data_IF_073233448536
#
_entry.id   IF_073233448536
#
_cell.length_a   1.000
_cell.length_b   1.000
_cell.length_c   1.000
_cell.angle_alpha   90.00
_cell.angle_beta   90.00
_cell.angle_gamma   90.00
#
_symmetry.space_group_name_H-M   'P 1'
#
loop_
_entity.id
_entity.type
_entity.pdbx_description
1 polymer ?
#
# COMPACT_ATOMS: atom_id res chain seq x y z
N UNK A 1 49.52 -18.01 64.44
CA UNK A 1 49.73 -18.61 63.27
C UNK A 1 48.91 -19.40 62.71
N UNK A 2 48.16 -18.82 61.48
CA UNK A 2 47.27 -19.62 60.85
C UNK A 2 47.59 -19.96 59.17
N UNK A 3 48.02 -21.15 58.99
CA UNK A 3 48.59 -21.49 58.11
C UNK A 3 47.80 -21.76 56.90
N UNK A 4 47.85 -20.92 55.86
CA UNK A 4 47.23 -20.86 54.39
C UNK A 4 47.35 -22.22 53.54
N UNK A 5 46.56 -22.92 53.28
CA UNK A 5 46.36 -23.96 52.28
C UNK A 5 46.02 -22.94 50.68
N UNK A 6 46.66 -23.32 49.82
CA UNK A 6 46.16 -23.03 48.29
C UNK A 6 46.14 -23.88 47.31
N UNK A 7 44.27 -23.76 46.85
CA UNK A 7 44.20 -24.47 46.17
C UNK A 7 44.03 -23.47 44.72
N UNK A 8 45.07 -24.42 43.35
CA UNK A 8 45.35 -24.17 42.17
C UNK A 8 43.72 -24.63 41.73
N UNK A 9 42.32 -23.78 41.47
CA UNK A 9 41.95 -24.46 40.36
C UNK A 9 41.86 -23.55 39.09
N UNK A 10 42.73 -24.18 37.65
CA UNK A 10 42.73 -23.85 37.01
C UNK A 10 41.30 -23.52 36.12
N UNK A 11 41.22 -22.41 35.95
CA UNK A 11 39.92 -22.00 34.86
C UNK A 11 40.51 -22.30 33.17
N UNK A 12 40.50 -23.15 32.99
CA UNK A 12 39.59 -22.96 31.36
C UNK A 12 38.98 -21.89 31.00
N UNK A 13 39.26 -21.08 30.64
CA UNK A 13 38.26 -20.12 29.96
C UNK A 13 37.65 -20.46 28.70
N UNK A 14 37.06 -21.85 28.29
CA UNK A 14 36.01 -21.79 27.25
C UNK A 14 35.21 -20.23 26.85
N UNK A 15 36.02 -19.29 25.94
CA UNK A 15 35.00 -18.44 25.62
C UNK A 15 33.88 -18.92 24.74
N UNK A 16 32.72 -19.15 24.82
CA UNK A 16 31.52 -19.36 24.44
C UNK A 16 31.51 -17.85 23.81
N UNK A 17 32.19 -17.79 22.34
CA UNK A 17 31.79 -16.61 21.88
C UNK A 17 30.16 -17.23 21.31
N UNK A 18 29.15 -17.05 22.11
CA UNK A 18 28.03 -16.66 22.26
C UNK A 18 27.32 -15.62 21.11
N UNK A 19 27.78 -15.77 19.92
CA UNK A 19 27.68 -14.79 18.78
C UNK A 19 26.03 -14.77 19.24
N UNK A 20 25.84 -13.46 19.96
CA UNK A 20 24.24 -12.83 20.30
C UNK A 20 24.35 -12.15 18.86
N UNK A 21 23.40 -13.06 17.83
CA UNK A 21 22.66 -12.27 16.48
C UNK A 21 21.67 -11.18 17.61
N UNK A 22 22.66 -10.16 16.55
CA UNK A 22 22.29 -8.58 16.68
C UNK A 22 20.88 -8.56 16.34
N UNK A 23 19.90 -8.50 16.88
CA UNK A 23 18.38 -8.14 16.63
C UNK A 23 18.57 -7.19 14.98
N UNK A 24 18.06 -7.73 14.04
CA UNK A 24 17.72 -6.59 12.92
C UNK A 24 17.32 -5.40 12.92
N UNK A 25 16.09 -5.14 14.37
CA UNK A 25 15.73 -3.99 14.33
C UNK A 25 16.56 -3.16 14.57
N UNK A 26 16.47 -1.79 13.58
CA UNK A 26 17.44 -0.36 13.78
C UNK A 26 19.13 -0.66 13.17
N UNK A 27 19.24 -2.00 12.60
CA UNK A 27 20.74 -2.13 11.69
C UNK A 27 20.33 -0.66 10.62
N UNK A 28 21.18 0.09 10.02
CA UNK A 28 21.51 0.87 9.46
C UNK A 28 20.84 2.12 9.79
N UNK A 29 20.19 2.59 10.97
CA UNK A 29 19.97 3.46 11.67
C UNK A 29 20.27 4.56 12.16
N UNK A 30 20.53 5.95 11.55
CA UNK A 30 21.54 7.18 11.90
C UNK A 30 21.91 6.63 13.98
N UNK A 31 23.01 6.83 14.31
CA UNK A 31 23.43 6.97 16.18
C UNK A 31 23.59 8.48 15.97
N UNK A 32 23.33 9.14 16.78
CA UNK A 32 23.12 10.83 17.33
C UNK A 32 24.68 10.90 17.71
N UNK A 33 25.55 10.03 17.99
CA UNK A 33 27.19 10.33 18.20
C UNK A 33 28.17 9.16 17.58
N UNK A 34 27.75 9.38 16.02
CA UNK A 34 28.47 8.24 15.42
C UNK A 34 30.34 8.38 15.51
N UNK A 35 30.94 7.29 15.51
CA UNK A 35 32.41 7.57 15.25
C UNK A 35 32.76 7.54 13.78
N UNK A 36 32.65 9.00 12.96
CA UNK A 36 32.37 8.75 11.66
C UNK A 36 33.56 8.39 11.55
N UNK A 37 34.76 8.21 11.28
CA UNK A 37 35.84 7.86 10.67
C UNK A 37 36.38 6.54 10.87
N UNK A 38 36.31 5.66 11.92
CA UNK A 38 35.88 4.54 12.46
C UNK A 38 34.86 3.98 11.79
N UNK A 39 33.75 4.01 11.60
CA UNK A 39 32.52 3.72 11.21
C UNK A 39 32.42 3.71 9.27
N UNK A 40 33.23 4.92 9.16
CA UNK A 40 33.26 5.11 7.70
C UNK A 40 34.92 4.03 7.06
N UNK A 41 35.75 3.90 7.63
CA UNK A 41 36.53 2.47 7.15
C UNK A 41 36.14 1.26 7.56
N UNK A 42 35.26 1.02 8.42
CA UNK A 42 34.64 -0.75 8.92
C UNK A 42 33.12 0.30 9.38
N UNK A 43 31.96 -0.25 7.84
CA UNK A 43 30.63 0.56 8.10
C UNK A 43 30.29 -0.43 8.90
N UNK A 44 29.02 0.08 10.08
CA UNK A 44 28.46 -0.83 10.67
C UNK A 44 27.08 -1.44 9.42
N UNK A 45 26.66 -2.73 10.74
CA UNK A 45 25.62 -3.57 9.63
C UNK A 45 24.67 -2.98 9.72
N UNK A 46 23.86 -2.74 8.58
CA UNK A 46 22.92 -2.49 7.79
C UNK A 46 22.99 -1.14 6.97
N UNK A 47 24.08 -0.61 6.41
CA UNK A 47 24.58 0.18 5.61
C UNK A 47 25.31 -0.40 4.31
N UNK A 48 25.03 -1.94 4.05
CA UNK A 48 25.52 -3.06 3.35
C UNK A 48 24.42 -3.03 1.80
N UNK A 49 24.68 -3.22 0.59
CA UNK A 49 23.82 -3.52 -0.32
C UNK A 49 22.65 -4.30 0.04
N UNK A 50 21.71 -4.07 -0.84
CA UNK A 50 20.61 -5.15 -1.13
C UNK A 50 20.24 -5.29 -2.43
N UNK A 51 20.86 -6.25 -2.85
CA UNK A 51 20.81 -6.63 -4.54
C UNK A 51 19.13 -7.53 -4.59
N UNK A 52 18.73 -7.46 -5.59
CA UNK A 52 17.86 -8.18 -6.77
C UNK A 52 18.60 -9.35 -6.73
N UNK A 53 17.63 -10.19 -6.03
CA UNK A 53 17.74 -12.04 -6.28
C UNK A 53 16.90 -12.68 -7.13
N UNK A 54 16.74 -12.93 -8.33
CA UNK A 54 16.17 -13.30 -8.97
C UNK A 54 16.22 -14.68 -8.62
N UNK A 55 15.61 -15.35 -8.40
CA UNK A 55 14.91 -16.84 -7.78
C UNK A 55 14.00 -17.42 -9.46
N UNK A 56 14.82 -17.06 -10.87
CA UNK A 56 14.29 -17.45 -11.62
C UNK A 56 14.96 -18.22 -12.68
N UNK A 57 14.29 -19.02 -13.20
CA UNK A 57 14.74 -20.36 -14.63
C UNK A 57 14.84 -21.66 -13.96
N UNK A 58 16.16 -21.78 -13.08
CA UNK A 58 16.30 -23.04 -12.53
C UNK A 58 15.50 -23.08 -11.31
N UNK A 59 15.30 -24.53 -11.13
CA UNK A 59 14.55 -25.13 -9.90
C UNK A 59 15.73 -25.18 -8.75
N UNK A 60 14.94 -24.24 -7.94
CA UNK A 60 15.14 -23.81 -6.76
C UNK A 60 15.39 -25.31 -5.53
N UNK A 61 17.12 -25.36 -5.43
CA UNK A 61 17.89 -26.42 -4.25
C UNK A 61 18.23 -25.82 -3.23
N UNK A 62 18.36 -26.26 -1.94
CA UNK A 62 18.40 -25.58 -0.88
C UNK A 62 20.25 -25.56 -0.83
N UNK A 63 20.52 -26.67 -1.35
CA UNK A 63 22.23 -26.95 -1.27
C UNK A 63 23.12 -25.99 -1.91
N UNK A 64 22.23 -25.36 -3.01
CA UNK A 64 22.92 -24.28 -3.84
C UNK A 64 22.10 -23.21 -3.80
N UNK A 65 21.60 -22.82 -3.06
CA UNK A 65 20.92 -21.63 -2.14
C UNK A 65 21.56 -21.33 -1.47
N UNK A 66 22.50 -22.40 -0.19
CA UNK A 66 22.97 -21.77 0.77
C UNK A 66 24.94 -21.59 0.17
N UNK A 67 24.90 -22.46 -0.67
CA UNK A 67 25.91 -21.99 -1.13
C UNK A 67 26.08 -20.58 -1.42
N UNK A 68 25.32 -20.50 -3.02
CA UNK A 68 25.13 -18.63 -2.93
C UNK A 68 24.72 -17.73 -1.63
N UNK A 69 24.63 -18.46 -0.57
CA UNK A 69 24.23 -17.30 0.71
C UNK A 69 26.03 -17.31 1.42
N UNK A 70 26.31 -18.60 1.42
CA UNK A 70 27.86 -18.44 1.91
C UNK A 70 28.73 -17.28 1.33
N UNK A 71 28.39 -17.10 0.21
CA UNK A 71 29.40 -16.47 -0.42
C UNK A 71 29.12 -15.25 -0.23
N UNK A 72 27.69 -14.88 -0.55
CA UNK A 72 27.19 -13.60 -0.03
C UNK A 72 27.44 -12.69 1.26
N UNK A 73 27.11 -14.35 2.11
CA UNK A 73 27.50 -13.65 3.69
C UNK A 73 28.67 -12.54 4.36
N UNK A 74 29.81 -13.17 3.30
CA UNK A 74 30.97 -12.66 3.17
C UNK A 74 31.36 -11.43 2.55
N UNK A 75 30.42 -11.02 1.56
CA UNK A 75 30.62 -9.35 0.87
C UNK A 75 29.80 -8.41 1.99
N UNK A 76 29.66 -7.45 0.78
CA UNK A 76 29.24 -6.06 1.50
C UNK A 76 27.64 -6.18 1.05
N UNK A 77 27.43 -7.19 1.86
CA UNK A 77 25.60 -7.46 1.40
C UNK A 77 25.03 -7.35 2.80
N UNK A 78 23.61 -7.19 3.25
CA UNK A 78 22.81 -6.86 4.13
C UNK A 78 21.98 -7.26 4.36
N UNK A 79 21.17 -7.93 2.80
CA UNK A 79 19.84 -8.55 2.94
C UNK A 79 19.63 -8.91 1.32
N UNK A 80 18.98 -9.18 0.78
CA UNK A 80 18.50 -9.51 -0.50
C UNK A 80 16.57 -8.80 -0.76
N UNK A 81 16.21 -8.52 -1.98
CA UNK A 81 15.12 -8.51 -2.70
C UNK A 81 15.13 -9.69 -3.42
N UNK A 82 14.52 -10.52 -3.40
CA UNK A 82 14.16 -11.98 -3.36
C UNK A 82 13.02 -11.88 -5.21
N UNK A 83 13.40 -11.78 -6.10
CA UNK A 83 12.89 -11.25 -7.48
C UNK A 83 12.61 -12.51 -8.45
N UNK A 84 11.03 -12.07 -9.43
CA UNK A 84 10.81 -13.56 -9.99
C UNK A 84 10.33 -12.53 -11.09
N UNK A 85 11.34 -12.96 -12.35
CA UNK A 85 10.46 -12.54 -13.59
C UNK A 85 9.64 -12.57 -14.31
N UNK A 86 8.82 -11.77 -15.41
CA UNK A 86 7.93 -11.80 -16.12
C UNK A 86 8.31 -12.56 -17.66
N UNK A 87 7.12 -12.99 -18.47
CA UNK A 87 7.23 -13.65 -19.25
C UNK A 87 7.54 -12.21 -20.29
N UNK A 88 7.57 -12.52 -21.98
CA UNK A 88 7.70 -11.65 -23.13
C UNK A 88 6.39 -11.28 -23.20
N UNK A 89 5.76 -9.79 -23.25
CA UNK A 89 4.66 -9.53 -23.43
C UNK A 89 3.88 -10.20 -24.51
N UNK A 90 4.45 -10.67 -25.47
CA UNK A 90 4.15 -11.08 -26.99
C UNK A 90 4.13 -12.68 -26.81
N UNK A 91 4.78 -13.03 -25.78
CA UNK A 91 4.36 -14.30 -25.96
C UNK A 91 3.51 -14.35 -24.98
N UNK A 92 3.02 -13.85 -24.32
CA UNK A 92 2.33 -14.10 -23.00
C UNK A 92 1.09 -13.95 -23.47
N UNK A 93 0.77 -13.06 -24.33
CA UNK A 93 -0.35 -12.57 -24.87
C UNK A 93 -1.05 -13.61 -26.05
N UNK A 94 -0.38 -14.53 -26.55
CA UNK A 94 -0.43 -16.11 -26.45
C UNK A 94 -1.28 -17.15 -25.73
N UNK A 95 -0.42 -17.53 -24.69
CA UNK A 95 -0.23 -18.44 -23.78
C UNK A 95 -1.60 -17.64 -22.64
N UNK A 96 -1.71 -16.39 -22.39
CA UNK A 96 -2.50 -16.32 -21.02
C UNK A 96 -3.51 -15.19 -21.98
N UNK A 97 -3.96 -15.26 -22.71
CA UNK A 97 -4.82 -14.31 -23.57
C UNK A 97 -6.15 -13.39 -22.63
N UNK A 98 -6.22 -14.34 -21.54
CA UNK A 98 -6.92 -13.60 -20.72
C UNK A 98 -6.47 -13.13 -19.00
N UNK A 99 -5.00 -13.14 -18.94
CA UNK A 99 -4.78 -12.27 -17.83
C UNK A 99 -3.79 -10.99 -18.15
N UNK A 100 -3.52 -9.87 -17.27
CA UNK A 100 -3.43 -8.59 -17.77
C UNK A 100 -1.94 -8.51 -16.72
N UNK A 101 -0.56 -8.89 -17.39
CA UNK A 101 0.69 -8.53 -16.97
C UNK A 101 0.95 -7.35 -17.92
N UNK A 102 1.35 -6.14 -16.56
CA UNK A 102 1.89 -4.45 -18.07
C UNK A 102 3.09 -5.14 -18.40
N UNK A 103 3.96 -5.53 -18.14
CA UNK A 103 5.28 -6.29 -19.07
C UNK A 103 5.00 -8.06 -19.12
N UNK A 104 4.10 -8.65 -19.51
CA UNK A 104 3.72 -9.74 -18.93
C UNK A 104 3.76 -10.75 -17.51
N UNK A 105 3.04 -12.05 -17.27
CA UNK A 105 2.93 -12.71 -16.24
C UNK A 105 3.98 -12.85 -15.57
N UNK A 106 4.30 -12.76 -14.10
CA UNK A 106 5.72 -13.72 -13.10
C UNK A 106 5.69 -14.77 -14.03
N UNK A 107 6.61 -15.08 -14.44
CA UNK A 107 7.00 -16.83 -14.69
C UNK A 107 7.28 -17.10 -12.80
N UNK A 108 6.30 -18.30 -12.87
CA UNK A 108 5.80 -18.94 -11.78
C UNK A 108 7.15 -19.38 -10.71
N UNK A 109 8.38 -20.07 -11.45
CA UNK A 109 9.14 -20.16 -11.00
C UNK A 109 9.32 -22.03 -10.97
N UNK A 110 10.37 -22.50 -10.17
CA UNK A 110 10.15 -23.78 -9.69
C UNK A 110 10.96 -24.12 -8.15
N UNK A 111 9.89 -24.44 -7.03
CA UNK A 111 8.42 -24.58 -7.78
C UNK A 111 7.49 -23.29 -7.41
N UNK A 112 6.45 -23.32 -8.34
CA UNK A 112 5.62 -22.16 -8.27
C UNK A 112 5.94 -21.62 -7.10
N UNK A 113 5.69 -19.50 -7.43
CA UNK A 113 5.59 -19.10 -6.16
C UNK A 113 4.32 -19.09 -5.33
N UNK A 114 4.18 -19.06 -4.19
CA UNK A 114 3.47 -19.37 -2.68
C UNK A 114 3.01 -20.84 -2.85
N UNK A 115 3.56 -22.18 -4.13
CA UNK A 115 3.21 -23.28 -3.12
C UNK A 115 3.51 -23.83 -1.93
N UNK A 116 3.11 -24.95 -1.79
CA UNK A 116 3.62 -25.01 0.08
C UNK A 116 4.84 -25.53 -0.69
N UNK A 117 5.50 -26.52 -1.52
CA UNK A 117 7.42 -26.93 -1.66
C UNK A 117 7.87 -25.01 -2.08
N UNK A 118 7.27 -23.95 -2.08
CA UNK A 118 7.87 -22.69 -2.13
C UNK A 118 8.31 -22.10 -0.54
N UNK A 119 6.64 -22.41 0.32
CA UNK A 119 6.89 -22.23 0.99
C UNK A 119 7.84 -22.52 2.19
N UNK A 120 7.84 -23.84 2.01
CA UNK A 120 8.99 -24.68 2.63
C UNK A 120 10.29 -24.51 2.54
N UNK A 121 10.68 -23.92 1.13
CA UNK A 121 11.80 -23.33 0.71
C UNK A 121 12.54 -21.37 1.34
N UNK A 122 11.30 -20.50 1.37
CA UNK A 122 11.21 -19.36 1.32
C UNK A 122 11.28 -19.34 3.38
N UNK A 123 10.71 -20.49 3.88
CA UNK A 123 10.73 -20.30 5.23
C UNK A 123 12.37 -20.68 5.51
N UNK A 124 12.68 -22.15 5.17
CA UNK A 124 14.06 -22.35 5.34
C UNK A 124 15.30 -21.41 5.02
N UNK A 125 14.81 -20.89 3.82
CA UNK A 125 16.24 -19.43 3.52
C UNK A 125 15.72 -18.33 4.08
N UNK A 126 14.86 -17.57 4.81
CA UNK A 126 14.63 -16.59 5.74
C UNK A 126 15.31 -16.91 6.57
N UNK A 127 15.34 -18.24 7.59
CA UNK A 127 15.55 -18.98 8.37
C UNK A 127 17.12 -18.82 8.59
N UNK A 128 17.93 -19.29 7.94
CA UNK A 128 19.46 -18.92 7.00
C UNK A 128 19.82 -17.56 6.93
N UNK A 129 19.38 -16.74 6.48
CA UNK A 129 19.53 -15.41 6.46
C UNK A 129 19.38 -14.46 7.81
N UNK A 130 18.80 -15.28 8.48
CA UNK A 130 18.73 -14.80 10.30
C UNK A 130 19.96 -15.49 10.80
N UNK A 131 20.55 -16.70 10.88
CA UNK A 131 21.57 -16.73 11.08
C UNK A 131 22.50 -16.28 10.53
N UNK A 132 22.67 -15.70 9.50
CA UNK A 132 23.30 -15.10 8.71
C UNK A 132 24.13 -13.73 9.29
N UNK A 133 22.51 -13.36 9.78
CA UNK A 133 22.55 -11.56 10.17
C UNK A 133 22.30 -11.09 9.31
N UNK A 134 21.30 -11.32 7.78
CA UNK A 134 21.05 -11.07 6.51
C UNK A 134 19.83 -10.86 6.65
N UNK A 135 19.21 -9.68 5.92
CA UNK A 135 17.64 -9.38 5.81
C UNK A 135 17.13 -9.98 4.37
N UNK A 136 16.17 -10.26 4.27
CA UNK A 136 15.74 -10.89 2.89
C UNK A 136 14.10 -10.58 2.37
N UNK A 137 14.15 -9.70 1.77
CA UNK A 137 12.53 -9.52 1.22
C UNK A 137 11.77 -10.43 0.17
N UNK A 138 10.95 -10.67 -0.06
CA UNK A 138 10.06 -10.47 -1.38
C UNK A 138 9.55 -9.42 -1.99
N UNK A 139 10.17 -9.36 -2.94
CA UNK A 139 9.63 -8.21 -4.03
C UNK A 139 8.89 -8.18 -4.78
N UNK A 140 8.12 -7.33 -5.08
CA UNK A 140 6.21 -7.88 -5.23
C UNK A 140 6.32 -7.42 -6.76
N UNK A 141 7.53 -7.09 -7.38
CA UNK A 141 7.59 -7.21 -8.97
C UNK A 141 7.23 -8.52 -9.58
N UNK A 142 5.64 -7.67 -10.40
CA UNK A 142 4.70 -8.92 -11.15
C UNK A 142 4.12 -9.57 -9.83
N UNK A 143 4.25 -9.54 -8.61
CA UNK A 143 3.52 -10.53 -8.22
C UNK A 143 2.64 -9.67 -7.50
N UNK A 144 2.93 -8.54 -7.09
CA UNK A 144 2.26 -7.65 -6.48
C UNK A 144 1.00 -7.09 -7.64
N UNK A 145 1.11 -7.24 -8.80
CA UNK A 145 0.50 -6.22 -9.39
C UNK A 145 -0.99 -6.89 -10.08
N UNK A 146 -1.90 -6.24 -10.10
CA UNK A 146 -3.59 -6.58 -10.21
C UNK A 146 -3.63 -7.36 -11.24
N UNK A 147 -3.94 -8.54 -11.46
CA UNK A 147 -4.47 -9.13 -12.57
C UNK A 147 -3.39 -10.12 -12.80
N UNK A 148 -2.45 -10.43 -12.36
CA UNK A 148 -1.10 -11.27 -12.41
C UNK A 148 -1.46 -12.35 -12.26
N UNK A 149 -2.25 -12.77 -11.39
CA UNK A 149 -2.79 -14.45 -10.52
C UNK A 149 -2.49 -14.22 -9.06
N UNK A 150 -2.07 -13.48 -8.44
CA UNK A 150 -1.52 -13.44 -7.19
C UNK A 150 -2.22 -13.14 -5.86
N UNK A 151 -1.91 -13.10 -5.12
CA UNK A 151 -2.52 -12.99 -3.56
C UNK A 151 -3.29 -11.24 -3.77
N UNK A 152 -3.03 -10.63 -4.37
CA UNK A 152 -3.70 -9.30 -4.51
C UNK A 152 -5.22 -9.39 -5.60
N UNK A 153 -4.87 -10.39 -6.38
CA UNK A 153 -6.42 -10.74 -6.75
C UNK A 153 -7.09 -10.92 -6.22
N UNK A 154 -6.79 -11.57 -5.28
CA UNK A 154 -8.10 -12.38 -4.10
C UNK A 154 -9.30 -11.38 -4.11
N UNK A 155 -8.68 -9.49 -4.30
CA UNK A 155 -9.14 -8.62 -3.61
C UNK A 155 -10.55 -8.39 -4.50
N UNK A 156 -10.43 -8.70 -5.82
CA UNK A 156 -11.46 -8.78 -7.44
C UNK A 156 -12.49 -9.55 -6.90
N UNK A 157 -12.18 -10.57 -5.95
CA UNK A 157 -13.37 -11.32 -5.92
C UNK A 157 -14.45 -11.58 -4.26
N UNK A 158 -13.44 -10.37 -3.91
CA UNK A 158 -14.14 -10.30 -2.24
C UNK A 158 -15.84 -9.47 -2.02
N UNK A 159 -16.05 -10.32 -1.09
CA UNK A 159 -17.91 -9.44 -1.35
C UNK A 159 -18.32 -8.42 -0.84
N UNK A 160 -17.03 -7.83 -0.19
CA UNK A 160 -17.45 -6.40 0.53
C UNK A 160 -16.45 -5.26 -0.71
N UNK A 161 -16.10 -5.36 -1.36
CA UNK A 161 -15.80 -5.11 -2.89
C UNK A 161 -16.70 -5.30 -3.63
N UNK A 162 -17.89 -6.55 -4.16
CA UNK A 162 -18.58 -6.65 -4.90
C UNK A 162 -19.63 -5.53 -4.92
N UNK A 163 -20.03 -4.82 -6.58
CA UNK A 163 -21.60 -3.80 -6.41
C UNK A 163 -20.78 -2.61 -5.69
N UNK A 164 -19.26 -2.51 -5.23
CA UNK A 164 -18.97 -0.69 -4.92
C UNK A 164 -18.86 0.05 -6.09
N UNK A 165 -19.64 1.24 -5.69
CA UNK A 165 -20.09 2.37 -6.78
C UNK A 165 -18.15 3.29 -7.47
N UNK A 166 -16.61 2.30 -7.10
CA UNK A 166 -15.69 3.08 -7.26
C UNK A 166 -15.17 3.53 -8.60
N UNK A 167 -15.90 3.54 -9.51
CA UNK A 167 -15.56 4.25 -10.76
C UNK A 167 -17.02 5.29 -11.51
N UNK A 168 -16.04 6.04 -12.30
CA UNK A 168 -17.03 7.29 -13.01
C UNK A 168 -17.18 6.59 -14.64
N UNK A 169 -18.18 7.13 -14.74
CA UNK A 169 -18.30 6.71 -16.58
C UNK A 169 -19.20 7.54 -16.81
N UNK A 170 -18.61 8.92 -17.81
CA UNK A 170 -19.10 10.28 -18.41
C UNK A 170 -19.78 9.55 -19.55
N UNK A 171 -20.56 9.81 -19.81
CA UNK A 171 -21.46 10.20 -21.49
C UNK A 171 -21.69 11.24 -22.00
N UNK A 172 -21.07 11.63 -23.18
CA UNK A 172 -21.30 13.22 -23.67
C UNK A 172 -22.06 13.17 -24.55
N UNK A 173 -22.99 13.93 -24.83
CA UNK A 173 -23.92 14.16 -26.17
C UNK A 173 -23.86 15.72 -26.62
N UNK A 174 -23.94 15.70 -28.39
CA UNK A 174 -23.35 16.75 -28.81
C UNK A 174 -25.42 16.96 -29.00
N UNK A 175 -25.79 18.49 -28.45
CA UNK A 175 -27.06 18.35 -28.70
C UNK A 175 -27.05 19.84 -29.54
N UNK A 176 -27.92 20.01 -30.56
CA UNK A 176 -28.30 21.17 -31.40
C UNK A 176 -29.14 22.23 -30.52
N UNK A 177 -29.11 23.36 -30.99
CA UNK A 177 -30.09 24.74 -30.15
C UNK A 177 -31.42 23.97 -30.58
N UNK A 178 -32.33 24.06 -29.79
CA UNK A 178 -34.23 23.54 -30.04
C UNK A 178 -33.77 22.21 -30.56
N UNK A 179 -32.83 21.78 -29.93
CA UNK A 179 -33.16 19.80 -30.03
C UNK A 179 -34.04 19.56 -29.10
N UNK A 180 -35.07 18.44 -29.00
CA UNK A 180 -35.31 17.74 -27.99
C UNK A 180 -34.19 16.46 -28.07
N UNK A 181 -33.85 16.46 -26.78
CA UNK A 181 -32.81 15.26 -26.06
C UNK A 181 -33.55 14.28 -25.68
N UNK A 182 -33.25 13.32 -26.25
CA UNK A 182 -33.91 11.81 -25.25
C UNK A 182 -33.09 10.86 -24.93
N UNK A 183 -32.76 10.49 -23.76
CA UNK A 183 -32.04 8.86 -23.47
C UNK A 183 -32.35 8.26 -22.61
N UNK A 184 -32.08 7.33 -22.42
CA UNK A 184 -32.38 6.12 -20.88
C UNK A 184 -31.28 6.11 -19.87
N UNK A 185 -31.89 6.44 -18.75
CA UNK A 185 -30.70 6.59 -17.81
C UNK A 185 -29.93 4.97 -17.82
N UNK A 186 -28.69 4.90 -17.28
CA UNK A 186 -27.83 3.45 -17.01
C UNK A 186 -28.26 3.33 -15.17
N UNK A 187 -28.22 2.18 -15.19
CA UNK A 187 -28.69 1.89 -13.53
C UNK A 187 -28.49 2.41 -12.52
N UNK A 188 -26.74 2.20 -12.80
CA UNK A 188 -25.98 3.56 -11.43
C UNK A 188 -26.21 4.77 -11.96
N UNK A 189 -26.92 5.42 -12.46
CA UNK A 189 -27.22 6.69 -12.53
C UNK A 189 -27.01 7.82 -11.36
N UNK A 190 -25.71 8.85 -11.29
CA UNK A 190 -25.34 9.88 -10.54
C UNK A 190 -25.62 10.95 -10.76
N UNK A 191 -25.65 12.03 -11.70
CA UNK A 191 -26.06 12.64 -12.31
C UNK A 191 -26.26 13.39 -13.92
N UNK A 192 -27.18 14.37 -14.24
CA UNK A 192 -27.08 14.74 -15.60
C UNK A 192 -26.88 15.96 -15.88
N UNK A 193 -26.02 17.16 -16.47
CA UNK A 193 -25.88 18.38 -16.46
C UNK A 193 -25.54 18.65 -18.14
N UNK A 194 -25.98 19.67 -18.48
CA UNK A 194 -26.09 20.51 -19.57
C UNK A 194 -24.81 21.77 -19.44
N UNK A 195 -23.68 21.57 -20.57
CA UNK A 195 -23.24 22.72 -21.06
C UNK A 195 -23.24 23.26 -22.60
N UNK A 196 -22.69 24.37 -22.56
CA UNK A 196 -22.06 25.29 -21.90
C UNK A 196 -23.62 26.44 -20.21
N UNK A 197 -23.10 26.58 -19.57
CA UNK A 197 -24.12 27.17 -18.79
C UNK A 197 -24.25 26.04 -17.49
N UNK A 198 -23.21 25.10 -16.99
CA UNK A 198 -24.20 24.07 -16.26
C UNK A 198 -25.77 23.73 -15.38
N UNK A 199 -26.59 23.47 -16.42
CA UNK A 199 -27.86 23.23 -16.49
C UNK A 199 -27.90 22.33 -15.72
N UNK A 200 -28.26 21.78 -14.42
CA UNK A 200 -29.01 20.58 -13.93
C UNK A 200 -30.21 20.20 -14.48
N UNK A 201 -30.10 18.66 -14.94
CA UNK A 201 -30.94 18.11 -15.52
C UNK A 201 -31.83 17.03 -14.97
N UNK A 202 -31.76 17.14 -13.82
CA UNK A 202 -32.39 16.01 -12.65
C UNK A 202 -34.14 16.48 -12.77
N UNK A 203 -34.00 17.59 -13.13
CA UNK A 203 -36.01 17.79 -12.97
C UNK A 203 -36.79 17.73 -14.08
N UNK A 204 -35.77 17.05 -15.16
CA UNK A 204 -36.09 16.26 -16.91
C UNK A 204 -35.92 14.76 -16.92
N UNK A 205 -35.96 14.43 -15.75
CA UNK A 205 -36.22 13.00 -15.12
C UNK A 205 -36.95 12.49 -15.08
N UNK A 206 -37.49 11.65 -16.06
CA UNK A 206 -39.38 10.97 -15.56
C UNK A 206 -38.95 9.13 -15.85
N UNK A 207 -38.83 8.40 -14.55
CA UNK A 207 -39.03 7.31 -14.72
C UNK A 207 -37.52 7.05 -14.91
N UNK A 208 -36.62 6.14 -15.92
CA UNK A 208 -35.68 5.70 -16.62
C UNK A 208 -35.17 6.59 -17.75
N UNK A 209 -36.44 7.56 -17.87
CA UNK A 209 -35.42 8.04 -18.90
C UNK A 209 -35.42 10.09 -18.77
N UNK A 210 -34.51 10.34 -19.67
CA UNK A 210 -33.93 12.15 -19.07
C UNK A 210 -34.77 12.55 -20.44
N UNK A 211 -35.79 13.63 -21.08
CA UNK A 211 -36.12 14.65 -22.14
C UNK A 211 -35.86 15.68 -22.11
N UNK A 212 -35.01 16.15 -22.60
CA UNK A 212 -34.73 17.92 -22.06
C UNK A 212 -34.78 18.57 -23.68
N UNK A 213 -35.34 19.88 -23.49
CA UNK A 213 -35.31 20.57 -24.92
C UNK A 213 -34.52 22.07 -24.57
N UNK A 214 -33.17 21.48 -25.73
CA UNK A 214 -32.21 22.31 -25.77
C UNK A 214 -32.87 23.81 -25.37
N UNK A 215 -31.88 24.97 -25.21
CA UNK A 215 -32.73 26.50 -25.73
C UNK A 215 -32.04 26.90 -26.57
N UNK A 216 -32.48 28.00 -27.78
CA UNK A 216 -32.41 28.30 -28.89
C UNK A 216 -31.40 29.41 -28.55
N UNK A 217 -30.71 29.06 -27.45
CA UNK A 217 -29.14 30.00 -27.61
C UNK A 217 -28.12 29.50 -28.16
N UNK A 218 -27.67 28.80 -28.09
CA UNK A 218 -26.58 28.00 -28.40
C UNK A 218 -26.26 26.14 -28.16
N UNK A 219 -25.45 25.46 -29.09
CA UNK A 219 -25.30 24.08 -29.20
C UNK A 219 -24.78 23.84 -27.63
N UNK A 220 -25.50 22.57 -27.23
CA UNK A 220 -24.85 22.00 -26.08
C UNK A 220 -24.23 20.86 -25.45
N UNK A 221 -23.53 20.27 -24.48
CA UNK A 221 -22.85 19.29 -24.57
C UNK A 221 -23.91 18.52 -23.30
N UNK A 222 -24.63 17.29 -23.33
CA UNK A 222 -24.97 16.91 -22.00
C UNK A 222 -24.47 15.44 -22.00
N UNK A 223 -23.65 15.92 -20.36
CA UNK A 223 -23.29 14.88 -19.38
C UNK A 223 -24.06 13.83 -18.88
N UNK A 224 -24.27 12.21 -19.51
CA UNK A 224 -25.16 11.75 -18.08
C UNK A 224 -23.97 10.25 -17.35
N UNK A 225 -23.62 10.91 -15.74
CA UNK A 225 -22.87 10.49 -15.23
C UNK A 225 -23.29 9.25 -14.72
N UNK A 226 -22.76 8.18 -14.19
CA UNK A 226 -22.96 6.72 -13.41
C UNK A 226 -21.82 6.56 -13.01
N UNK A 227 -22.09 5.65 -12.64
CA UNK A 227 -21.06 4.88 -11.56
C UNK A 227 -20.32 2.86 -12.46
N UNK A 228 -19.37 2.67 -12.22
CA UNK A 228 -19.17 0.95 -12.28
C UNK A 228 -18.56 0.72 -11.26
N UNK A 229 -18.80 -0.42 -11.53
CA UNK A 229 -18.03 -1.53 -10.12
C UNK A 229 -16.23 -1.40 -10.06
N UNK A 230 -15.72 -0.80 -9.11
CA UNK A 230 -14.56 -0.68 -8.92
C UNK A 230 -14.12 -0.07 -7.28
N UNK A 231 -12.77 -0.67 -6.70
CA UNK A 231 -13.01 -1.00 -5.14
C UNK A 231 -11.49 -0.14 -4.85
N UNK A 232 -10.88 0.73 -5.99
CA UNK A 232 -9.68 1.10 -5.65
C UNK A 232 -9.42 1.98 -4.74
N UNK A 233 -10.69 3.19 -4.41
CA UNK A 233 -11.17 4.34 -3.32
C UNK A 233 -11.72 3.41 -2.28
N UNK A 234 -12.21 2.06 -2.02
CA UNK A 234 -12.40 1.51 -1.16
C UNK A 234 -12.10 1.71 0.27
N UNK A 235 -12.54 2.31 1.34
CA UNK A 235 -12.10 2.63 2.99
C UNK A 235 -11.12 1.21 3.39
N UNK A 236 -11.43 0.31 3.17
CA UNK A 236 -11.12 -0.88 3.54
C UNK A 236 -9.90 -1.58 2.46
N UNK A 237 -9.60 -1.06 1.42
CA UNK A 237 -9.04 -1.46 0.53
C UNK A 237 -7.39 -1.76 1.20
N UNK A 238 -6.40 -1.39 1.50
CA UNK A 238 -5.14 -1.28 2.29
C UNK A 238 -5.07 -2.31 3.29
N UNK A 239 -6.12 -2.20 4.09
CA UNK A 239 -6.71 -3.31 5.17
C UNK A 239 -6.73 -4.74 4.74
N UNK A 240 -8.01 -4.88 3.37
CA UNK A 240 -7.90 -5.94 2.56
C UNK A 240 -6.39 -6.86 2.30
N UNK A 241 -5.73 -5.62 1.34
CA UNK A 241 -4.66 -5.82 0.73
C UNK A 241 -3.54 -6.55 1.54
N UNK A 242 -3.71 -5.83 3.58
CA UNK A 242 -3.16 -6.59 4.26
C UNK A 242 -2.90 -7.89 4.72
N UNK A 243 -4.52 -8.41 4.84
CA UNK A 243 -4.98 -9.58 4.86
C UNK A 243 -4.54 -10.74 4.01
N UNK A 244 -4.76 -10.53 2.41
CA UNK A 244 -4.47 -11.05 1.72
C UNK A 244 -3.26 -11.40 1.34
N UNK A 245 -2.19 -10.23 1.76
CA UNK A 245 -1.17 -10.59 1.24
C UNK A 245 -0.11 -10.68 2.35
N UNK A 246 0.00 -9.58 2.75
CA UNK A 246 1.23 -9.34 4.12
C UNK A 246 0.92 -10.54 4.99
N UNK A 247 -0.52 -10.47 5.70
CA UNK A 247 -0.29 -11.47 6.98
C UNK A 247 -0.36 -12.88 6.74
N UNK A 248 -0.11 -13.34 5.70
CA UNK A 248 0.29 -14.98 4.98
C UNK A 248 1.50 -15.33 5.55
N UNK A 249 2.30 -14.07 4.99
CA UNK A 249 3.94 -14.55 5.42
C UNK A 249 4.02 -14.20 7.02
N UNK A 250 3.42 -13.63 7.98
CA UNK A 250 3.13 -13.50 9.37
C UNK A 250 3.13 -15.19 9.57
N UNK A 251 1.49 -15.53 9.24
CA UNK A 251 1.30 -17.03 9.51
C UNK A 251 1.81 -18.04 9.38
N UNK A 252 2.30 -18.19 7.42
CA UNK A 252 3.08 -18.85 7.39
C UNK A 252 4.54 -19.34 7.86
N UNK A 253 5.28 -18.36 8.06
CA UNK A 253 6.48 -18.47 9.11
C UNK A 253 6.85 -18.75 9.84
N UNK A 254 7.90 -19.35 10.54
CA UNK A 254 8.19 -19.47 11.94
C UNK A 254 8.85 -18.46 12.38
N UNK A 255 9.07 -18.96 13.93
CA UNK A 255 9.78 -17.30 14.64
C UNK A 255 10.87 -17.11 13.87
N UNK A 256 12.27 -17.53 13.90
CA UNK A 256 12.99 -17.78 12.90
C UNK A 256 13.00 -16.97 11.61
N UNK A 257 12.82 -17.70 10.79
CA UNK A 257 11.94 -17.04 9.45
C UNK A 257 11.96 -15.44 9.55
N UNK A 258 10.84 -15.34 10.58
CA UNK A 258 10.38 -13.59 10.68
C UNK A 258 11.61 -12.49 10.89
N UNK A 259 12.76 -13.36 11.45
CA UNK A 259 13.60 -12.77 12.09
C UNK A 259 14.86 -12.43 10.68
N UNK A 260 13.82 -13.64 9.47
CA UNK A 260 15.36 -13.30 8.33
C UNK A 260 14.49 -12.32 7.71
N UNK A 261 13.07 -12.31 7.63
CA UNK A 261 12.22 -11.70 6.57
C UNK A 261 11.87 -10.52 7.21
N UNK A 262 12.29 -9.15 7.38
CA UNK A 262 12.23 -7.87 8.26
C UNK A 262 12.29 -6.81 7.28
N UNK A 263 11.98 -6.74 5.90
CA UNK A 263 10.67 -5.68 5.06
C UNK A 263 10.48 -6.44 3.79
N UNK A 264 9.41 -5.60 3.01
CA UNK A 264 8.66 -5.92 1.82
C UNK A 264 9.63 -4.58 0.90
N UNK A 265 9.78 -5.34 -0.12
CA UNK A 265 10.06 -4.27 -1.32
C UNK A 265 9.05 -4.53 -2.43
N UNK A 266 8.58 -2.98 -2.42
CA UNK A 266 7.05 -2.68 -3.48
C UNK A 266 8.08 -2.12 -4.41
N UNK A 267 8.02 -2.74 -5.72
CA UNK A 267 8.71 -2.05 -7.13
C UNK A 267 7.59 -1.24 -7.80
N UNK A 268 7.29 -1.48 -9.12
CA UNK A 268 6.75 -0.66 -9.94
C UNK A 268 5.07 -0.88 -9.18
N UNK A 269 4.67 -0.07 -8.67
CA UNK A 269 3.44 0.15 -8.04
C UNK A 269 2.11 0.14 -9.29
N UNK A 270 1.26 -1.20 -9.36
CA UNK A 270 0.31 -1.40 -9.88
C UNK A 270 -0.99 -1.18 -9.43
N UNK A 271 -1.16 0.00 -8.93
CA UNK A 271 -2.51 0.22 -8.30
C UNK A 271 -3.25 1.25 -9.60
N UNK A 272 -4.32 0.69 -10.19
CA UNK A 272 -4.94 1.38 -11.16
C UNK A 272 -6.10 2.58 -10.83
N UNK A 273 -5.49 3.62 -9.98
CA UNK A 273 -5.87 4.76 -9.83
C UNK A 273 -5.77 5.58 -11.18
N UNK A 274 -6.99 6.31 -11.23
CA UNK A 274 -6.87 7.16 -12.30
C UNK A 274 -8.05 8.54 -12.01
N UNK A 275 -7.81 8.86 -12.89
CA UNK A 275 -8.96 10.29 -12.91
C UNK A 275 -11.02 9.71 -12.88
N UNK A 276 -10.79 8.85 -13.30
CA UNK A 276 -12.16 8.38 -13.38
C UNK A 276 -12.57 7.48 -11.89
N UNK A 277 -11.42 7.24 -11.01
CA UNK A 277 -11.64 6.66 -9.94
C UNK A 277 -12.63 6.90 -8.83
N UNK A 278 -13.37 6.77 -7.93
CA UNK A 278 -14.85 7.01 -7.44
C UNK A 278 -14.60 6.36 -6.02
N UNK A 279 -15.45 6.93 -5.24
CA UNK A 279 -15.88 6.64 -4.01
C UNK A 279 -17.55 6.82 -4.00
N UNK A 280 -17.80 6.33 -3.14
CA UNK A 280 -19.47 6.78 -2.44
C UNK A 280 -19.19 7.92 -2.11
N UNK A 281 -18.21 7.84 -1.28
CA UNK A 281 -18.25 9.52 0.04
C UNK A 281 -17.15 10.63 -0.59
N UNK A 282 -16.85 9.89 -2.00
CA UNK A 282 -15.82 10.91 -2.90
C UNK A 282 -16.35 12.12 -2.71
N UNK A 283 -17.69 12.84 -3.25
CA UNK A 283 -18.60 14.09 -3.14
C UNK A 283 -18.10 14.59 -1.98
N UNK A 284 -18.66 13.67 -0.59
CA UNK A 284 -18.49 14.56 0.91
C UNK A 284 -16.85 14.66 1.13
N UNK A 285 -15.92 13.92 0.93
CA UNK A 285 -14.47 14.32 0.80
C UNK A 285 -14.26 15.44 0.04
N UNK A 286 -14.54 15.73 -1.29
CA UNK A 286 -14.23 16.61 -1.93
C UNK A 286 -14.60 18.17 -1.44
N UNK A 287 -16.17 18.23 -1.25
CA UNK A 287 -16.68 19.29 -0.61
C UNK A 287 -16.35 19.96 1.03
N UNK A 288 -15.59 19.06 1.57
CA UNK A 288 -15.26 19.15 2.57
C UNK A 288 -13.61 19.64 2.92
N UNK A 289 -13.17 19.12 2.01
CA UNK A 289 -11.11 19.87 1.23
C UNK A 289 -11.56 20.97 0.72
N UNK A 290 -12.26 20.73 -0.30
CA UNK A 290 -12.30 22.12 -1.31
C UNK A 290 -13.43 23.58 -1.36
N UNK A 291 -14.51 22.92 -0.22
CA UNK A 291 -15.57 24.04 -0.14
C UNK A 291 -16.43 23.97 -1.17
N UNK A 292 -16.84 23.09 -1.88
CA UNK A 292 -17.49 23.24 -2.88
C UNK A 292 -18.33 21.87 -3.37
N UNK A 293 -19.45 21.47 -4.36
CA UNK A 293 -19.59 20.47 -4.83
C UNK A 293 -19.09 20.13 -6.14
N UNK A 294 -18.72 18.99 -6.07
CA UNK A 294 -17.54 18.64 -7.40
C UNK A 294 -18.66 17.94 -8.59
N UNK A 295 -19.76 17.64 -8.02
CA UNK A 295 -20.86 17.16 -8.69
C UNK A 295 -21.30 17.31 -10.15
N UNK A 296 -21.49 18.73 -10.30
CA UNK A 296 -22.27 19.60 -11.36
C UNK A 296 -20.76 19.95 -12.48
N UNK A 297 -19.29 19.26 -11.71
CA UNK A 297 -18.40 19.89 -12.42
C UNK A 297 -17.45 18.48 -12.92
N UNK A 298 -17.57 17.33 -12.80
CA UNK A 298 -17.35 15.97 -13.11
C UNK A 298 -17.13 16.14 -14.21
N UNK A 299 -18.54 16.71 -15.30
CA UNK A 299 -17.63 17.04 -16.99
C UNK A 299 -16.10 17.23 -17.30
N UNK A 300 -15.58 17.82 -16.30
CA UNK A 300 -14.22 18.49 -16.88
C UNK A 300 -12.93 17.62 -16.34
N UNK A 301 -13.56 16.32 -15.82
CA UNK A 301 -12.61 15.30 -15.91
C UNK A 301 -11.80 14.40 -17.50
N UNK A 302 -13.13 14.77 -18.16
CA UNK A 302 -13.28 13.86 -19.49
C UNK A 302 -12.92 14.84 -20.77
N UNK A 303 -13.60 16.32 -20.24
CA UNK A 303 -13.79 17.57 -21.31
C UNK A 303 -12.90 18.88 -20.85
N UNK A 304 -12.64 19.71 -21.54
CA UNK A 304 -12.63 21.28 -21.26
C UNK A 304 -14.31 21.80 -21.66
N UNK A 305 -14.52 22.46 -20.08
CA UNK A 305 -15.48 22.97 -19.87
C UNK A 305 -15.86 24.27 -19.32
N UNK A 306 -14.71 24.85 -19.82
CA UNK A 306 -14.40 26.27 -19.66
C UNK A 306 -13.02 26.62 -18.79
N UNK A 307 -12.87 27.82 -17.98
CA UNK A 307 -11.50 28.19 -17.72
C UNK A 307 -11.71 27.48 -16.21
N UNK A 308 -12.32 26.96 -15.56
CA UNK A 308 -12.00 26.66 -14.76
C UNK A 308 -11.79 25.28 -14.19
N UNK A 309 -11.95 24.33 -15.78
CA UNK A 309 -11.00 22.78 -15.86
C UNK A 309 -10.11 22.91 -14.99
N UNK A 310 -8.76 23.55 -15.66
CA UNK A 310 -7.75 22.96 -14.51
C UNK A 310 -7.51 23.02 -13.17
N UNK A 311 -8.37 24.23 -13.10
CA UNK A 311 -9.01 23.95 -11.54
C UNK A 311 -9.72 22.91 -10.78
N UNK A 312 -10.50 22.68 -11.20
CA UNK A 312 -11.41 21.26 -11.14
C UNK A 312 -10.71 20.22 -10.96
N UNK A 313 -9.68 19.98 -12.63
CA UNK A 313 -8.80 19.04 -11.86
C UNK A 313 -7.92 18.65 -11.22
N UNK A 314 -7.14 19.82 -11.00
CA UNK A 314 -6.50 19.74 -9.62
C UNK A 314 -6.70 19.85 -8.40
N UNK A 315 -7.76 20.23 -8.40
CA UNK A 315 -8.80 20.07 -6.96
C UNK A 315 -9.35 18.67 -7.06
N UNK A 316 -9.61 17.56 -7.79
CA UNK A 316 -10.01 16.21 -8.06
C UNK A 316 -9.09 15.62 -7.62
N UNK A 317 -7.86 15.55 -8.55
CA UNK A 317 -6.84 14.99 -8.02
C UNK A 317 -6.11 14.89 -6.78
N UNK A 318 -6.17 16.10 -6.04
CA UNK A 318 -5.57 16.26 -4.84
C UNK A 318 -6.58 15.36 -3.72
N UNK A 319 -8.18 15.31 -3.76
CA UNK A 319 -8.76 14.39 -3.20
C UNK A 319 -8.15 13.23 -3.58
N UNK A 320 -8.52 12.97 -4.93
CA UNK A 320 -8.15 11.48 -5.34
C UNK A 320 -6.94 10.54 -4.55
N UNK A 321 -6.08 11.41 -4.61
CA UNK A 321 -4.56 10.91 -4.73
C UNK A 321 -4.52 10.95 -2.69
N UNK A 322 -5.08 11.62 -2.02
CA UNK A 322 -5.35 12.14 -0.78
C UNK A 322 -5.98 10.83 -0.13
N UNK A 323 -7.65 10.39 -0.84
CA UNK A 323 -8.41 9.08 -0.40
C UNK A 323 -6.95 7.91 -0.94
N UNK A 324 -6.59 8.24 -1.84
CA UNK A 324 -5.50 6.89 -2.11
C UNK A 324 -4.95 6.27 -1.13
N UNK A 325 -4.22 7.29 -0.61
CA UNK A 325 -3.04 7.46 0.40
C UNK A 325 -3.51 6.91 1.96
N UNK A 326 -4.40 7.51 2.14
CA UNK A 326 -5.45 7.59 3.42
C UNK A 326 -6.24 5.51 3.45
N UNK A 327 -6.69 5.22 1.97
CA UNK A 327 -6.99 4.01 2.45
C UNK A 327 -6.62 2.48 1.31
N UNK A 328 -4.76 2.92 0.62
CA UNK A 328 -3.96 1.93 -0.02
C UNK A 328 -2.76 2.05 0.94
N UNK A 329 -2.10 3.29 0.68
CA UNK A 329 -0.71 3.62 1.50
C UNK A 329 -1.13 3.60 3.15
N UNK A 330 -1.46 4.45 3.55
CA UNK A 330 -1.37 4.35 4.92
C UNK A 330 -2.27 2.95 6.02
N UNK A 331 -2.85 1.99 5.92
CA UNK A 331 -2.89 0.77 6.25
C UNK A 331 -2.12 -0.26 6.00
N UNK A 332 -0.87 -0.26 4.40
CA UNK A 332 0.54 -1.36 4.37
C UNK A 332 1.43 -0.65 5.27
N UNK A 333 1.33 0.70 5.20
CA UNK A 333 3.08 1.45 6.43
C UNK A 333 2.32 1.62 7.79
N UNK A 334 1.22 1.17 7.84
CA UNK A 334 0.31 1.85 9.65
C UNK A 334 0.07 0.13 10.37
N UNK A 335 1.46 -0.16 10.44
CA UNK A 335 1.38 -1.87 10.89
C UNK A 335 1.37 -1.39 12.59
N UNK A 336 1.35 -1.72 13.48
CA UNK A 336 1.06 -2.66 14.60
C UNK A 336 0.09 -2.83 15.72
N UNK A 337 -0.31 -3.66 16.64
CA UNK A 337 0.93 -4.57 17.34
C UNK A 337 0.21 -5.82 18.20
N UNK A 338 1.02 -6.96 18.53
CA UNK A 338 0.99 -7.69 19.37
C UNK A 338 -0.10 -8.79 18.66
N UNK A 339 0.09 -9.00 17.44
CA UNK A 339 -0.96 -10.16 16.50
C UNK A 339 -2.32 -9.89 16.71
N UNK A 340 -2.67 -8.91 17.30
CA UNK A 340 -4.17 -8.05 17.49
C UNK A 340 -4.36 -6.59 17.05
N UNK A 341 -4.79 -6.24 16.39
CA UNK A 341 -5.30 -4.36 16.32
C UNK A 341 -6.25 -4.32 17.27
N UNK A 342 -6.16 -2.95 18.25
CA UNK A 342 -7.35 -2.31 19.10
C UNK A 342 -8.05 -1.54 18.78
N UNK A 343 -7.64 -0.65 17.72
CA UNK A 343 -8.22 0.04 17.13
C UNK A 343 -7.44 1.52 16.56
N UNK A 344 -7.84 2.59 15.83
CA UNK A 344 -7.04 3.33 15.02
C UNK A 344 -8.21 4.67 15.02
N UNK A 345 -7.05 6.10 15.59
CA UNK A 345 -7.98 7.23 16.16
C UNK A 345 -7.78 8.21 15.10
N UNK A 346 -8.51 8.18 13.53
CA UNK A 346 -7.93 9.14 12.61
C UNK A 346 -8.66 10.53 12.99
N UNK A 347 -9.52 11.23 14.39
CA UNK A 347 -10.27 12.18 14.39
C UNK A 347 -10.62 12.35 15.41
N UNK A 348 -11.18 13.66 16.02
CA UNK A 348 -11.06 13.59 17.53
C UNK A 348 -12.27 13.45 17.94
N UNK A 349 -12.56 12.99 19.25
CA UNK A 349 -12.03 12.85 20.58
C UNK A 349 -11.03 12.29 21.04
N UNK A 350 -10.38 11.65 19.50
CA UNK A 350 -9.27 10.45 19.83
C UNK A 350 -9.35 9.72 21.28
N UNK A 351 -10.56 8.54 21.25
CA UNK A 351 -10.60 7.62 22.16
C UNK A 351 -10.63 6.34 22.09
N UNK A 352 -10.49 5.44 22.51
CA UNK A 352 -10.72 4.12 22.35
C UNK A 352 -10.69 2.96 23.57
N UNK A 353 -12.07 2.37 23.53
CA UNK A 353 -12.21 1.64 24.85
C UNK A 353 -11.52 0.35 24.62
N UNK A 354 -10.46 0.08 25.74
CA UNK A 354 -9.51 -0.64 25.82
C UNK A 354 -9.66 -1.98 26.82
N UNK A 355 -10.69 -2.12 27.45
CA UNK A 355 -11.22 -2.82 28.59
C UNK A 355 -11.50 -4.14 28.08
N UNK A 356 -12.11 -4.15 26.61
CA UNK A 356 -12.00 -6.00 26.03
C UNK A 356 -10.86 -6.35 26.14
N UNK A 357 -9.59 -6.07 25.87
CA UNK A 357 -8.39 -6.47 25.44
C UNK A 357 -7.65 -6.29 26.56
N UNK A 358 -7.92 -5.96 27.61
CA UNK A 358 -7.20 -6.15 29.21
C UNK A 358 -7.03 -7.24 29.79
N UNK A 359 -5.75 -7.82 30.30
CA UNK A 359 -5.77 -9.05 30.92
C UNK A 359 -5.13 -9.07 32.01
N UNK A 360 -5.48 -10.01 33.48
CA UNK A 360 -4.93 -9.44 34.63
C UNK A 360 -3.61 -9.96 34.90
N UNK A 361 -2.93 -8.38 35.25
CA UNK A 361 -1.45 -8.68 35.24
C UNK A 361 -0.55 -7.45 34.48
N UNK A 362 0.19 -7.63 34.26
CA UNK A 362 0.74 -6.93 33.46
C UNK A 362 0.66 -6.98 32.39
N UNK A 363 0.28 -4.96 31.14
CA UNK A 363 -0.19 -5.13 30.11
C UNK A 363 0.70 -4.50 29.33
N UNK A 364 1.30 -4.81 28.17
CA UNK A 364 1.98 -3.77 27.22
C UNK A 364 1.68 -2.91 26.15
N UNK A 365 0.88 -1.75 26.19
CA UNK A 365 0.43 -0.95 25.14
C UNK A 365 1.50 -0.12 24.28
N UNK A 366 1.35 -0.84 23.30
CA UNK A 366 2.65 0.90 22.41
C UNK A 366 1.53 1.37 21.76
N UNK A 367 1.46 2.83 21.03
CA UNK A 367 1.18 3.37 20.77
C UNK A 367 1.86 3.75 18.90
N UNK A 368 1.47 3.68 17.55
CA UNK A 368 2.48 4.24 16.80
C UNK A 368 1.65 5.46 16.49
N UNK A 369 2.85 6.11 16.40
CA UNK A 369 1.78 8.00 15.70
C UNK A 369 2.55 7.74 14.35
N UNK A 370 1.78 8.30 13.46
CA UNK A 370 2.08 8.65 12.03
C UNK A 370 2.12 9.78 11.79
N UNK A 371 3.38 10.25 11.21
CA UNK A 371 3.24 11.76 10.83
C UNK A 371 2.63 11.93 9.02
N UNK A 372 2.01 12.94 9.05
CA UNK A 372 1.41 13.18 7.91
C UNK A 372 2.45 13.32 6.55
N UNK A 373 2.59 13.55 5.53
CA UNK A 373 3.03 14.10 4.20
C UNK A 373 3.24 15.63 4.82
N UNK A 374 2.95 16.58 5.34
CA UNK A 374 3.06 17.24 6.14
C UNK A 374 4.65 17.75 6.22
N UNK A 375 5.16 16.79 6.86
CA UNK A 375 6.40 16.80 6.88
C UNK A 375 7.70 16.46 6.15
N UNK A 376 7.32 15.73 4.85
CA UNK A 376 7.89 16.12 3.52
C UNK A 376 7.64 17.19 3.00
N UNK A 377 6.59 18.09 2.83
CA UNK A 377 6.31 19.19 3.06
C UNK A 377 6.77 20.15 3.12
N UNK A 378 8.06 20.34 4.64
CA UNK A 378 8.92 21.26 4.77
C UNK A 378 10.16 20.98 3.97
N UNK A 379 10.41 19.93 3.59
CA UNK A 379 11.97 19.71 2.67
C UNK A 379 12.02 20.26 1.40
N UNK A 380 10.71 20.17 0.69
CA UNK A 380 10.48 20.47 -0.66
C UNK A 380 9.86 22.04 -0.96
N UNK A 381 10.21 22.33 -1.87
CA UNK A 381 9.03 23.23 -1.99
C UNK A 381 8.12 23.64 -3.06
N UNK A 382 6.96 23.88 -2.47
CA UNK A 382 5.74 23.62 -2.07
C UNK A 382 4.87 24.42 -1.73
N UNK A 383 3.28 24.79 -2.41
CA UNK A 383 2.73 25.84 -2.11
C UNK A 383 1.91 25.02 -0.80
N UNK A 384 1.95 23.70 0.20
CA UNK A 384 1.50 23.01 0.81
C UNK A 384 1.95 23.06 2.28
N UNK A 385 3.20 24.13 2.07
CA UNK A 385 4.16 24.20 3.30
C UNK A 385 3.25 25.18 4.20
N UNK A 386 2.85 24.51 5.30
CA UNK A 386 1.87 24.65 6.16
C UNK A 386 2.85 24.71 7.60
N UNK A 387 2.08 25.39 9.17
CA UNK A 387 3.37 24.90 10.04
C UNK A 387 2.41 23.43 10.89
N UNK A 388 3.64 21.97 10.79
CA UNK A 388 2.78 20.96 10.77
C UNK A 388 2.66 20.56 12.17
N UNK A 389 1.06 20.18 12.67
CA UNK A 389 0.87 19.68 13.70
C UNK A 389 0.56 18.49 13.73
N UNK A 390 2.02 17.27 13.46
CA UNK A 390 2.27 16.07 13.71
C UNK A 390 2.45 15.28 15.28
N UNK A 391 2.38 14.22 15.44
CA UNK A 391 2.74 13.79 16.24
C UNK A 391 2.01 13.27 17.70
N UNK A 392 1.95 13.30 18.80
CA UNK A 392 1.17 13.24 20.01
C UNK A 392 1.59 14.35 20.96
N UNK A 393 0.48 15.79 20.32
CA UNK A 393 -0.03 16.83 20.63
C UNK A 393 -0.10 17.06 22.21
N UNK A 394 -0.52 16.35 22.92
CA UNK A 394 -1.16 16.14 24.43
C UNK A 394 -0.11 14.71 24.60
N UNK A 395 -0.35 14.74 26.25
CA UNK A 395 -0.29 13.26 26.75
C UNK A 395 -1.43 12.45 26.38
N UNK A 396 -0.72 11.17 26.05
CA UNK A 396 -1.81 9.96 26.61
C UNK A 396 -2.26 10.14 27.72
N UNK A 397 -3.46 9.67 28.04
CA UNK A 397 -3.70 9.46 29.32
C UNK A 397 -4.47 8.22 29.68
N UNK A 398 -4.66 7.23 30.43
CA UNK A 398 -5.31 6.01 30.84
C UNK A 398 -6.24 6.72 31.63
N UNK A 399 -7.73 6.64 30.99
CA UNK A 399 -8.69 6.97 31.94
C UNK A 399 -9.44 5.50 32.97
N UNK A 400 -9.65 5.60 33.72
CA UNK A 400 -9.86 4.60 34.30
C UNK A 400 -11.29 5.03 34.98
N UNK A 401 -12.29 4.59 34.35
CA UNK A 401 -14.11 5.00 35.44
C UNK A 401 -14.51 3.44 35.56
#
# INVERSE_FOLDING_TARGET
>A
MKGKFLLSVSILAVFSLSLFAQMQKNKGYPTANPDLRSEFVNPPKGYGNIPFYWWSVDRLNKERLKEQLEILSQSATDGFSVSYIHTDPEVDSVFNKNGYGLFGRTSPGDPPVFSEDWWNIWNWYSGECAQLGLGVSLDDYTIGWSGNGYYPDKLDTMSVFQNYQGKLVIDSYSVNKGELFTCRLPERFLSAFAWSGRIDLSGYIHGKELKWKAPQTENYKIYVIHTENSYVLHPLHGKKLVEVYFDRFYHRMDSLSREGMNYFFQDELSYPINMLSWSDDFPQEFQRRNGYDVIPYLPALKEYIGAVTPKIRLDYADVLISLAEERYFEPIYEVKKNDSLVGILLSPPYQLDITPYMKEGNNKMEILVYSTLANHYQTIPTPYRGDPKAGLLEPVNLLIE
#
